data_IF_093223281808
#
_entry.id   IF_093223281808
#
_cell.length_a   1.000
_cell.length_b   1.000
_cell.length_c   1.000
_cell.angle_alpha   90.00
_cell.angle_beta   90.00
_cell.angle_gamma   90.00
#
_symmetry.space_group_name_H-M   'P 1'
#
loop_
_entity.id
_entity.type
_entity.pdbx_description
1 polymer ?
#
# COMPACT_ATOMS: atom_id res chain seq x y z
N UNK A 1 5.32 7.51 -10.20
CA UNK A 1 4.54 6.94 -9.11
C UNK A 1 4.87 8.05 -7.58
N UNK A 2 3.85 8.15 -7.09
CA UNK A 2 3.94 9.34 -5.40
C UNK A 2 3.44 8.36 -4.15
N UNK A 3 4.80 8.84 -3.66
CA UNK A 3 4.88 7.50 -2.15
C UNK A 3 4.41 9.16 -0.98
N UNK A 4 3.18 8.49 -0.28
CA UNK A 4 2.81 9.48 0.72
C UNK A 4 3.29 9.03 1.60
N UNK A 5 4.37 9.62 2.66
CA UNK A 5 4.61 9.40 4.35
C UNK A 5 3.82 9.81 4.83
N UNK A 6 3.45 8.46 5.58
CA UNK A 6 2.54 8.58 7.01
C UNK A 6 3.08 8.46 8.44
N UNK A 7 4.53 8.71 8.57
CA UNK A 7 5.81 8.59 9.79
C UNK A 7 6.18 6.85 9.76
N UNK A 8 5.65 6.07 8.44
CA UNK A 8 6.33 4.91 8.76
C UNK A 8 7.91 4.97 8.86
N UNK A 9 8.72 3.70 9.27
CA UNK A 9 9.99 3.59 9.38
C UNK A 9 10.68 3.56 7.52
N UNK A 10 9.47 2.42 6.55
CA UNK A 10 9.95 1.82 5.67
C UNK A 10 9.58 2.78 4.46
N UNK A 11 9.46 4.46 4.98
CA UNK A 11 9.20 5.24 3.66
C UNK A 11 10.14 4.81 2.36
N UNK A 12 11.21 5.11 2.69
CA UNK A 12 12.47 5.41 2.07
C UNK A 12 12.58 3.94 1.18
N UNK A 13 12.48 3.03 1.83
CA UNK A 13 12.69 1.46 1.35
C UNK A 13 11.16 1.24 0.15
N UNK A 14 10.31 1.77 0.54
CA UNK A 14 9.48 1.63 -0.30
C UNK A 14 10.14 2.32 -1.33
N UNK A 15 9.81 3.57 -1.67
CA UNK A 15 10.69 3.87 -2.59
C UNK A 15 11.73 3.37 -3.13
N UNK A 16 13.02 2.83 -2.69
CA UNK A 16 14.12 2.14 -3.01
C UNK A 16 13.13 1.28 -4.29
N UNK A 17 11.99 0.44 -3.41
CA UNK A 17 11.76 -1.01 -4.48
C UNK A 17 11.16 -0.29 -5.17
N UNK A 18 10.12 0.56 -5.74
CA UNK A 18 9.58 1.06 -6.72
C UNK A 18 10.99 1.15 -7.91
N UNK A 19 11.62 1.94 -7.53
CA UNK A 19 12.98 2.50 -8.44
C UNK A 19 13.59 0.77 -8.65
N UNK A 20 13.43 0.13 -7.94
CA UNK A 20 14.17 -0.98 -8.48
C UNK A 20 13.41 -1.99 -9.67
N UNK A 21 11.77 -1.55 -9.43
CA UNK A 21 11.22 -2.06 -10.81
C UNK A 21 11.58 -1.32 -12.10
N UNK A 22 12.40 0.14 -12.28
CA UNK A 22 12.56 0.83 -12.85
C UNK A 22 11.52 1.52 -13.40
N UNK A 23 10.50 1.88 -12.09
CA UNK A 23 9.99 3.23 -12.24
C UNK A 23 10.39 4.44 -11.11
N UNK A 24 10.52 5.68 -11.16
CA UNK A 24 10.44 6.57 -10.80
C UNK A 24 9.21 6.84 -10.25
N UNK A 25 9.92 7.47 -8.29
CA UNK A 25 9.00 7.92 -7.43
C UNK A 25 9.75 8.78 -6.48
N UNK A 26 9.05 9.68 -6.11
CA UNK A 26 9.27 10.47 -5.06
C UNK A 26 8.18 10.37 -3.50
N UNK A 27 9.23 10.48 -2.72
CA UNK A 27 8.63 10.44 -1.04
C UNK A 27 8.14 11.80 -1.10
N UNK A 28 6.86 12.36 -0.51
CA UNK A 28 6.01 13.52 -0.37
C UNK A 28 5.24 13.07 1.47
N UNK A 29 5.33 14.58 1.91
CA UNK A 29 4.14 14.35 2.87
C UNK A 29 2.94 14.29 2.87
N UNK A 30 1.86 13.12 3.78
CA UNK A 30 1.11 13.04 3.51
C UNK A 30 -0.36 14.61 3.31
N UNK A 31 0.68 15.36 4.02
CA UNK A 31 -0.52 16.93 3.70
C UNK A 31 -0.39 17.53 2.59
N UNK A 32 0.38 17.02 1.01
CA UNK A 32 0.38 17.24 -0.02
C UNK A 32 -1.10 17.53 -0.26
N UNK A 33 -1.13 18.81 -1.11
CA UNK A 33 -2.79 19.23 -1.19
C UNK A 33 -3.41 18.58 -2.56
N UNK A 34 -4.72 18.44 -2.65
CA UNK A 34 -5.27 18.23 -3.90
C UNK A 34 -4.40 19.06 -5.62
N UNK A 35 -4.06 19.80 -5.55
CA UNK A 35 -3.72 20.54 -6.49
C UNK A 35 -2.64 20.24 -6.79
N UNK A 36 -1.21 20.28 -5.49
CA UNK A 36 0.06 19.56 -5.66
C UNK A 36 -0.06 17.95 -6.33
N UNK A 37 -0.73 17.52 -5.72
CA UNK A 37 -0.93 15.89 -6.67
C UNK A 37 -1.18 15.87 -7.95
N UNK A 38 -2.10 16.92 -8.69
CA UNK A 38 -2.67 16.80 -9.95
C UNK A 38 -1.60 17.33 -10.74
N UNK A 39 -0.65 18.65 -10.18
CA UNK A 39 0.25 19.18 -10.98
C UNK A 39 1.37 18.16 -11.31
N UNK A 40 1.77 17.54 -9.91
CA UNK A 40 2.61 16.15 -10.10
C UNK A 40 2.41 15.05 -11.65
N UNK A 41 0.76 14.78 -11.59
CA UNK A 41 0.10 13.68 -12.46
C UNK A 41 1.09 12.20 -12.12
N UNK A 42 1.03 12.12 -11.09
CA UNK A 42 1.24 10.22 -10.59
C UNK A 42 0.40 9.46 -11.62
N UNK A 43 1.34 8.57 -11.71
CA UNK A 43 0.65 7.35 -12.41
C UNK A 43 -0.33 6.07 -11.76
N UNK A 44 0.30 6.57 -10.36
CA UNK A 44 0.00 5.61 -9.35
C UNK A 44 -0.18 6.41 -7.68
N UNK A 45 -0.74 6.03 -6.54
CA UNK A 45 -0.13 6.28 -5.15
C UNK A 45 0.17 5.60 -4.39
N UNK A 46 0.89 5.26 -3.71
CA UNK A 46 1.70 4.43 -2.60
C UNK A 46 1.63 5.15 -1.28
N UNK A 47 0.16 4.69 -0.75
CA UNK A 47 0.18 5.17 1.30
C UNK A 47 0.91 4.03 2.12
N UNK A 48 2.14 4.81 3.05
CA UNK A 48 2.75 4.28 3.43
C UNK A 48 2.52 3.72 4.82
N UNK A 49 3.12 2.23 5.82
CA UNK A 49 2.68 2.78 6.73
C UNK A 49 2.88 3.51 7.89
N UNK A 50 2.25 3.53 8.66
CA UNK A 50 2.63 4.84 10.50
C UNK A 50 2.66 4.47 11.93
N UNK A 51 3.06 4.85 12.52
CA UNK A 51 2.79 3.92 14.03
C UNK A 51 1.37 4.20 14.82
N UNK A 52 1.01 5.38 13.80
CA UNK A 52 -0.55 5.65 14.67
C UNK A 52 -1.73 4.53 14.15
N UNK A 53 -2.70 5.07 15.24
CA UNK A 53 -3.92 4.41 14.72
C UNK A 53 -5.15 5.18 14.10
N UNK A 54 -5.80 5.10 12.48
CA UNK A 54 -6.62 5.86 11.77
C UNK A 54 -7.99 6.55 12.63
N UNK A 55 -7.98 6.24 13.89
CA UNK A 55 -9.10 6.58 14.83
C UNK A 55 -8.42 7.58 15.98
N UNK A 56 -6.76 7.51 15.73
CA UNK A 56 -6.75 8.76 16.81
C UNK A 56 -6.81 10.12 16.53
N UNK A 57 -6.74 10.96 17.62
CA UNK A 57 -6.83 12.01 17.32
C UNK A 57 -5.16 12.70 16.86
N UNK A 58 -5.10 13.39 16.03
CA UNK A 58 -3.94 14.03 15.22
C UNK A 58 -3.03 13.07 14.61
N UNK A 59 -3.93 11.71 14.30
CA UNK A 59 -3.25 10.89 13.39
C UNK A 59 -2.91 11.64 11.83
N UNK A 60 -1.75 11.28 10.65
CA UNK A 60 -1.72 11.48 9.43
C UNK A 60 -3.07 11.07 8.90
N UNK A 61 -3.93 12.72 7.77
CA UNK A 61 -4.63 12.65 7.19
C UNK A 61 -4.56 12.45 5.75
N UNK A 62 -5.15 12.28 4.48
CA UNK A 62 -5.28 12.42 3.82
C UNK A 62 -6.65 13.06 3.42
N UNK A 63 -6.52 14.35 1.96
CA UNK A 63 -7.53 15.18 1.51
C UNK A 63 -8.26 13.80 0.85
N UNK A 64 -9.84 13.15 1.50
CA UNK A 64 -10.57 12.42 0.92
C UNK A 64 -10.80 12.27 -0.49
N UNK A 65 -10.36 13.95 -1.52
CA UNK A 65 -10.83 13.78 -2.74
C UNK A 65 -9.72 12.74 -3.24
N UNK A 66 -8.44 12.16 -2.98
CA UNK A 66 -7.86 11.82 -3.37
C UNK A 66 -8.29 10.46 -4.00
N UNK A 67 -9.26 9.98 -3.74
CA UNK A 67 -10.11 8.39 -4.17
C UNK A 67 -10.90 8.80 -5.29
N UNK A 68 -11.21 10.20 -5.43
CA UNK A 68 -11.64 10.79 -6.77
C UNK A 68 -11.00 11.40 -7.46
N UNK A 69 -9.32 11.20 -7.91
CA UNK A 69 -9.09 11.69 -8.76
C UNK A 69 -8.79 10.91 -9.69
N UNK A 70 -9.46 9.53 -9.60
CA UNK A 70 -9.00 8.15 -10.58
C UNK A 70 -8.24 7.43 -11.12
N UNK A 71 -6.61 7.93 -10.23
CA UNK A 71 -5.26 7.53 -9.77
C UNK A 71 -5.55 6.45 -8.97
N UNK A 72 -4.61 5.23 -9.71
CA UNK A 72 -4.57 4.02 -8.83
C UNK A 72 -4.14 4.00 -7.32
N UNK A 73 -4.26 3.70 -5.95
CA UNK A 73 -3.77 3.57 -5.00
C UNK A 73 -3.42 2.14 -4.13
N UNK A 74 -2.11 2.28 -3.80
CA UNK A 74 -1.77 1.14 -2.75
C UNK A 74 -1.95 1.35 -1.49
N UNK A 75 -2.11 0.79 -0.27
CA UNK A 75 -1.95 1.64 1.12
C UNK A 75 -1.69 0.06 1.59
N UNK A 76 -0.05 0.52 2.48
CA UNK A 76 0.44 -0.59 3.32
C UNK A 76 0.33 -0.46 4.79
N UNK A 77 -0.32 -0.88 5.31
CA UNK A 77 -0.42 -1.46 6.58
C UNK A 77 -1.59 -0.20 7.05
N UNK A 78 -0.85 0.95 8.02
CA UNK A 78 -1.80 2.07 8.78
C UNK A 78 -2.22 2.71 7.00
N UNK A 79 -1.65 2.88 5.99
CA UNK A 79 -2.23 3.09 4.56
C UNK A 79 -3.35 2.58 4.12
N UNK A 80 -3.36 1.08 4.27
CA UNK A 80 -4.61 0.38 3.94
C UNK A 80 -5.93 0.60 5.19
N UNK A 81 -5.13 0.42 6.40
CA UNK A 81 -6.39 1.36 7.36
C UNK A 81 -7.23 2.67 6.72
N UNK A 82 -6.22 3.48 6.04
CA UNK A 82 -6.52 5.09 6.29
C UNK A 82 -7.91 4.81 5.16
N UNK A 83 -7.22 4.01 3.97
CA UNK A 83 -8.21 4.14 2.91
C UNK A 83 -9.35 3.12 3.15
N UNK A 84 -9.48 2.03 3.71
CA UNK A 84 -10.56 1.33 4.37
C UNK A 84 -12.05 2.01 5.12
N UNK A 85 -10.88 3.29 6.33
CA UNK A 85 -11.21 4.10 6.98
C UNK A 85 -12.29 5.41 6.11
N UNK A 86 -11.65 5.58 5.38
CA UNK A 86 -12.05 7.05 4.05
C UNK A 86 -13.72 6.49 2.87
N UNK A 87 -13.76 5.10 3.28
CA UNK A 87 -13.92 4.60 1.98
C UNK A 87 -15.10 3.69 2.85
N UNK A 88 -15.28 3.84 3.81
CA UNK A 88 -16.57 3.16 4.66
C UNK A 88 -16.77 1.89 5.24
N UNK A 89 -15.16 1.59 5.69
CA UNK A 89 -14.99 0.70 6.07
C UNK A 89 -14.93 0.99 8.15
N UNK A 90 -14.19 -0.47 8.49
CA UNK A 90 -14.31 0.41 10.27
C UNK A 90 -13.33 -0.70 10.43
N UNK A 91 -11.74 0.63 11.21
CA UNK A 91 -10.89 0.46 11.68
C UNK A 91 -10.81 -0.22 13.60
N UNK A 92 -10.88 -1.06 13.74
CA UNK A 92 -10.57 -1.45 15.36
C UNK A 92 -9.22 -1.75 16.12
N UNK A 93 -8.73 -1.83 16.94
CA UNK A 93 -7.99 -2.54 17.78
C UNK A 93 -8.34 -3.89 17.98
N UNK A 94 -7.36 -4.13 18.03
CA UNK A 94 -7.10 -6.43 17.99
C UNK A 94 -7.79 -6.68 19.60
N UNK A 95 -9.18 -6.83 19.74
CA UNK A 95 -9.44 -7.40 21.40
C UNK A 95 -8.71 -8.78 21.63
N UNK A 96 -7.84 -9.33 21.05
CA UNK A 96 -7.07 -10.53 22.06
C UNK A 96 -5.42 -10.39 20.84
N UNK A 97 -4.45 -10.77 21.84
CA UNK A 97 -3.19 -11.10 21.44
C UNK A 97 -3.00 -11.73 20.27
N UNK A 98 -4.01 -12.40 20.00
CA UNK A 98 -4.20 -13.41 18.85
C UNK A 98 -4.01 -12.69 17.24
N UNK A 99 -4.89 -11.32 17.59
CA UNK A 99 -5.58 -10.93 16.47
C UNK A 99 -4.25 -9.86 16.13
N UNK A 100 -3.48 -9.21 16.87
CA UNK A 100 -1.90 -8.92 16.57
C UNK A 100 -0.96 -9.77 15.75
N UNK A 101 -0.71 -9.27 14.93
CA UNK A 101 0.43 -10.07 14.40
C UNK A 101 1.52 -8.82 14.13
N UNK A 102 2.53 -9.36 14.68
CA UNK A 102 4.06 -9.00 14.04
C UNK A 102 4.84 -10.04 13.73
N UNK A 103 5.98 -9.92 13.09
CA UNK A 103 6.52 -10.79 12.39
C UNK A 103 6.32 -11.54 11.01
N UNK A 104 6.93 -12.31 11.10
CA UNK A 104 6.45 -13.49 9.51
C UNK A 104 5.40 -14.40 10.13
N UNK A 105 4.48 -14.15 8.82
CA UNK A 105 3.45 -14.46 9.40
C UNK A 105 2.86 -14.97 7.78
N UNK A 106 2.67 -16.83 7.84
CA UNK A 106 1.71 -17.12 6.61
C UNK A 106 0.70 -16.36 6.57
N UNK A 107 0.51 -16.06 5.02
CA UNK A 107 -0.51 -15.39 4.54
C UNK A 107 -1.24 -16.36 3.34
N UNK A 108 -2.71 -16.00 3.24
CA UNK A 108 -3.07 -16.44 1.94
C UNK A 108 -3.50 -15.73 0.68
N UNK A 109 -3.51 -15.89 -0.44
CA UNK A 109 -3.40 -14.78 -1.37
C UNK A 109 -4.53 -15.29 -2.47
N UNK A 110 -5.63 -14.58 -2.83
CA UNK A 110 -6.64 -15.09 -3.85
C UNK A 110 -5.62 -14.35 -5.28
N UNK A 111 -5.34 -15.43 -6.21
CA UNK A 111 -4.22 -15.03 -7.20
C UNK A 111 -5.33 -14.47 -8.46
N UNK A 112 -6.60 -14.64 -8.62
CA UNK A 112 -7.04 -13.72 -9.19
C UNK A 112 -7.01 -11.74 -9.45
N UNK A 113 -6.84 -12.03 -7.90
CA UNK A 113 -6.02 -10.17 -7.92
C UNK A 113 -5.06 -9.74 -8.72
N UNK A 114 -5.37 -9.02 -9.28
CA UNK A 114 -3.50 -8.26 -10.46
C UNK A 114 -2.50 -8.41 -9.09
N UNK A 115 -2.47 -7.64 -8.08
CA UNK A 115 -1.81 -7.61 -6.89
C UNK A 115 -1.37 -8.18 -6.92
N UNK A 116 -1.63 -9.79 -6.97
CA UNK A 116 -1.03 -11.43 -6.60
C UNK A 116 -0.63 -12.24 -8.02
N UNK A 117 -0.81 -11.78 -8.82
CA UNK A 117 -0.76 -12.16 -10.05
C UNK A 117 0.61 -12.62 -10.19
N UNK A 118 0.70 -14.42 -10.22
CA UNK A 118 2.34 -15.03 -10.29
C UNK A 118 2.30 -15.51 -9.50
N UNK A 119 2.00 -15.26 -8.39
CA UNK A 119 2.68 -15.28 -6.52
C UNK A 119 1.98 -17.45 -6.44
N UNK A 120 2.49 -17.85 -5.29
CA UNK A 120 2.16 -18.58 -5.08
C UNK A 120 0.58 -18.35 -4.27
N UNK A 121 -0.19 -19.51 -3.93
CA UNK A 121 -1.62 -18.67 -2.75
C UNK A 121 -1.24 -18.79 -1.39
N UNK A 122 0.16 -19.25 -1.02
CA UNK A 122 0.48 -19.24 0.01
C UNK A 122 1.72 -18.32 0.69
N UNK A 123 2.24 -17.59 1.03
CA UNK A 123 3.66 -17.33 1.33
C UNK A 123 3.71 -16.21 2.50
N UNK A 124 4.83 -16.34 3.08
CA UNK A 124 5.25 -15.30 4.48
C UNK A 124 5.43 -14.10 4.01
N UNK A 125 4.66 -13.35 5.24
CA UNK A 125 4.46 -12.17 4.90
C UNK A 125 5.57 -10.61 6.10
N UNK A 126 5.59 -10.27 6.28
CA UNK A 126 5.57 -9.10 7.30
C UNK A 126 4.85 -8.37 8.05
N UNK A 127 4.35 -8.88 9.49
CA UNK A 127 3.28 -7.97 9.76
C UNK A 127 3.94 -7.38 10.85
N UNK A 128 3.16 -6.29 11.38
CA UNK A 128 3.60 -5.43 12.33
C UNK A 128 2.27 -4.67 12.94
N UNK A 129 1.06 -4.81 12.66
CA UNK A 129 -0.07 -3.96 13.32
C UNK A 129 -0.96 -4.83 14.48
N UNK A 130 -1.42 -3.89 15.21
CA UNK A 130 -1.95 -4.42 16.54
C UNK A 130 -3.79 -3.71 15.87
N UNK A 131 -4.02 -3.19 15.05
CA UNK A 131 -5.65 -2.29 14.74
C UNK A 131 -6.04 -3.33 13.24
N UNK A 132 -6.93 -3.71 12.76
CA UNK A 132 -7.28 -4.37 12.21
C UNK A 132 -8.47 -3.88 11.51
N UNK A 133 -8.54 -4.35 10.31
CA UNK A 133 -10.31 -3.99 9.67
C UNK A 133 -11.32 -4.93 9.85
N UNK A 134 -12.08 -4.28 10.81
CA UNK A 134 -12.98 -5.22 10.91
C UNK A 134 -14.48 -5.13 10.04
N UNK A 135 -15.11 -4.61 9.66
CA UNK A 135 -15.70 -3.80 8.27
C UNK A 135 -14.54 -3.45 7.23
N UNK A 136 -15.11 -4.02 5.80
CA UNK A 136 -14.38 -3.86 4.30
C UNK A 136 -15.52 -2.97 4.05
N UNK A 137 -14.75 -2.00 2.97
CA UNK A 137 -15.65 -0.83 2.32
C UNK A 137 -16.27 -1.59 1.43
N UNK A 138 -17.99 -1.71 1.08
CA UNK A 138 -18.93 -2.07 -0.02
C UNK A 138 -18.09 -2.69 -1.26
N UNK A 139 -17.40 -1.58 -1.62
CA UNK A 139 -16.88 -2.13 -2.98
C UNK A 139 -15.69 -2.94 -3.22
N UNK A 140 -14.91 -3.12 -2.21
CA UNK A 140 -13.81 -3.45 -1.71
C UNK A 140 -14.50 -5.27 -1.40
N UNK A 141 -13.80 -6.16 -1.99
CA UNK A 141 -13.37 -7.85 -1.88
C UNK A 141 -12.33 -8.26 -1.24
N UNK A 142 -12.79 -9.11 -0.37
CA UNK A 142 -11.30 -9.68 0.64
C UNK A 142 -10.49 -10.54 -0.33
N UNK A 143 -8.89 -9.96 -0.36
CA UNK A 143 -8.46 -11.04 -1.38
C UNK A 143 -6.54 -11.49 -0.71
N UNK A 144 -6.96 -11.51 0.71
CA UNK A 144 -5.64 -12.06 1.64
C UNK A 144 -6.09 -11.98 2.56
N UNK A 145 -5.59 -13.20 3.49
CA UNK A 145 -6.00 -13.31 4.77
C UNK A 145 -5.05 -14.13 5.67
N UNK A 146 -4.78 -14.18 7.16
CA UNK A 146 -4.11 -15.05 7.75
C UNK A 146 -4.48 -16.11 8.65
N UNK A 147 -3.97 -16.67 9.44
CA UNK A 147 -4.88 -17.43 10.45
C UNK A 147 -5.31 -16.70 11.52
N UNK A 148 -4.99 -15.92 11.58
CA UNK A 148 -5.76 -14.86 12.73
C UNK A 148 -6.48 -13.60 12.25
N UNK A 149 -6.04 -13.10 11.06
CA UNK A 149 -6.75 -12.16 10.21
C UNK A 149 -7.35 -12.42 9.34
N UNK A 150 -8.73 -11.72 8.93
CA UNK A 150 -9.41 -12.63 7.95
C UNK A 150 -9.22 -11.01 6.80
N UNK A 151 -8.54 -10.44 6.92
CA UNK A 151 -8.77 -8.69 6.40
C UNK A 151 -7.50 -8.41 6.07
N UNK A 152 -6.54 -9.18 5.61
CA UNK A 152 -5.00 -8.67 5.78
C UNK A 152 -5.22 -7.98 3.95
N UNK A 153 -5.86 -8.42 2.96
CA UNK A 153 -5.76 -8.04 1.89
C UNK A 153 -6.97 -7.46 1.25
N UNK A 154 -7.32 -6.30 1.13
CA UNK A 154 -8.28 -6.15 0.10
C UNK A 154 -8.03 -5.13 -0.98
N UNK A 155 -9.13 -5.10 -2.15
CA UNK A 155 -9.37 -4.40 -3.38
C UNK A 155 -10.41 -3.81 -4.22
N UNK A 156 -10.50 -2.80 -4.65
CA UNK A 156 -11.21 -2.40 -5.72
C UNK A 156 -10.83 -2.39 -6.83
N UNK A 157 -10.85 -3.60 -7.76
CA UNK A 157 -9.92 -3.59 -8.81
C UNK A 157 -10.94 -2.81 -9.93
N UNK A 158 -12.14 -2.43 -9.78
CA UNK A 158 -12.89 -0.86 -10.97
C UNK A 158 -11.97 0.50 -10.71
N UNK A 159 -11.39 0.40 -9.58
CA UNK A 159 -11.10 1.76 -9.53
C UNK A 159 -8.94 1.99 -9.25
N UNK A 160 -9.16 0.35 -9.25
CA UNK A 160 -7.39 0.05 -8.95
C UNK A 160 -6.61 0.61 -7.45
N UNK A 161 -7.92 0.20 -6.22
CA UNK A 161 -7.36 0.68 -4.98
C UNK A 161 -7.01 -0.86 -4.15
N UNK A 162 -5.84 -1.07 -3.93
CA UNK A 162 -5.60 -1.65 -3.14
C UNK A 162 -5.08 -1.78 -1.88
N UNK A 163 -4.97 -2.61 -1.05
CA UNK A 163 -4.64 -2.35 0.28
C UNK A 163 -4.05 -3.90 1.14
N UNK A 164 -3.24 -3.76 1.74
CA UNK A 164 -2.31 -4.92 2.11
C UNK A 164 -1.94 -4.28 4.17
N UNK A 165 -2.38 -5.16 4.86
CA UNK A 165 -1.56 -5.13 6.31
C UNK A 165 -0.42 -5.35 6.11
N UNK A 166 0.36 -6.44 5.62
CA UNK A 166 2.00 -6.34 5.96
C UNK A 166 2.69 -5.18 5.04
N UNK A 167 3.66 -5.51 5.36
CA UNK A 167 4.89 -4.54 4.27
C UNK A 167 5.41 -5.35 3.10
N UNK A 168 5.44 -5.14 2.31
CA UNK A 168 5.60 -5.82 0.93
C UNK A 168 7.33 -5.44 0.38
N UNK A 169 7.43 -4.32 1.37
CA UNK A 169 8.70 -3.47 0.98
C UNK A 169 10.25 -3.93 1.51
N UNK A 170 9.49 -5.09 2.82
CA UNK A 170 10.67 -5.44 3.68
C UNK A 170 11.04 -6.67 2.94
N UNK A 171 12.49 -7.66 3.61
CA UNK A 171 13.05 -8.58 2.83
C UNK A 171 12.30 -9.90 3.23
N UNK A 172 11.40 -9.68 4.38
CA UNK A 172 10.86 -10.75 5.28
C UNK A 172 9.42 -11.33 4.22
N UNK A 173 8.89 -10.33 3.62
CA UNK A 173 7.55 -10.84 2.71
C UNK A 173 8.38 -11.30 1.77
N UNK A 174 7.78 -12.34 1.00
CA UNK A 174 9.03 -13.67 0.13
C UNK A 174 8.59 -12.82 -0.92
N UNK A 175 7.39 -12.25 -1.56
CA UNK A 175 7.00 -12.01 -2.73
C UNK A 175 6.67 -10.46 -2.92
N UNK A 176 6.83 -9.67 -1.97
CA UNK A 176 6.63 -8.55 -1.83
C UNK A 176 7.49 -7.56 -2.87
N UNK A 177 8.53 -8.02 -3.38
CA UNK A 177 8.76 -7.25 -4.76
C UNK A 177 8.21 -6.96 -5.98
N UNK A 178 7.53 -8.72 -6.24
CA UNK A 178 6.43 -9.02 -7.15
C UNK A 178 5.65 -8.59 -7.06
N UNK A 179 5.16 -8.52 -5.99
CA UNK A 179 3.37 -7.71 -5.61
C UNK A 179 3.48 -5.85 -5.98
N UNK A 180 5.12 -5.16 -5.76
CA UNK A 180 5.04 -3.72 -5.58
C UNK A 180 4.93 -3.99 -7.77
N UNK A 181 5.89 -4.69 -8.09
CA UNK A 181 6.00 -4.62 -9.81
C UNK A 181 4.94 -5.65 -10.09
N UNK A 182 3.81 -5.99 -9.53
CA UNK A 182 2.25 -5.62 -10.07
C UNK A 182 1.62 -4.80 -10.37
N UNK A 183 1.47 -4.10 -8.70
CA UNK A 183 1.09 -2.91 -8.63
C UNK A 183 1.32 -1.45 -9.66
N UNK A 184 2.74 -1.90 -10.07
CA UNK A 184 3.17 -1.00 -11.21
C UNK A 184 3.02 -0.81 -12.36
N UNK A 185 2.79 -2.38 -13.03
CA UNK A 185 2.78 -2.43 -14.57
C UNK A 185 1.25 -3.01 -14.92
N UNK A 186 0.48 -3.75 -13.70
CA UNK A 186 -0.45 -4.29 -14.25
C UNK A 186 -1.56 -3.57 -13.91
N UNK A 187 -1.62 -2.49 -12.79
CA UNK A 187 -2.21 -1.62 -12.26
C UNK A 187 -2.26 0.09 -12.95
N UNK A 188 -1.27 0.22 -12.41
CA UNK A 188 -0.74 1.65 -13.29
C UNK A 188 -0.30 2.06 -14.45
N UNK A 189 0.22 0.68 -14.92
CA UNK A 189 0.44 0.58 -16.16
C UNK A 189 2.14 1.36 -16.25
N UNK A 190 2.96 0.86 -16.08
CA UNK A 190 4.29 1.80 -15.98
C UNK A 190 4.84 1.22 -17.10
N UNK A 191 5.55 1.51 -17.52
CA UNK A 191 6.69 1.53 -19.11
C UNK A 191 7.58 0.83 -18.91
N UNK A 192 8.45 1.09 -17.87
CA UNK A 192 9.66 0.56 -17.47
C UNK A 192 10.97 0.94 -18.23
N UNK A 193 10.39 2.59 -18.07
CA UNK A 193 11.41 2.73 -18.97
C UNK A 193 12.56 4.01 -18.10
N UNK A 194 12.36 4.17 -16.45
CA UNK A 194 13.09 4.86 -15.96
C UNK A 194 14.12 3.80 -15.37
N UNK A 195 15.27 4.38 -14.89
CA UNK A 195 16.71 3.72 -14.64
C UNK A 195 17.52 4.84 -13.52
N UNK A 196 17.86 4.35 -12.42
CA UNK A 196 19.17 4.98 -11.60
C UNK A 196 20.08 5.77 -12.92
N UNK A 197 20.41 5.30 -13.59
CA UNK A 197 21.29 6.33 -14.36
C UNK A 197 20.77 7.10 -15.15
N UNK A 198 19.46 6.91 -15.55
CA UNK A 198 18.47 8.06 -16.44
C UNK A 198 18.58 9.72 -15.08
N UNK A 199 18.03 8.99 -14.10
CA UNK A 199 17.88 9.96 -12.98
C UNK A 199 19.44 10.76 -13.04
N UNK A 200 20.18 10.09 -12.95
CA UNK A 200 21.29 10.59 -12.36
C UNK A 200 21.92 11.73 -13.16
N UNK A 201 21.20 11.31 -14.94
CA UNK A 201 22.32 12.60 -15.86
C UNK A 201 21.14 13.54 -15.42
N UNK A 202 19.68 13.56 -15.23
CA UNK A 202 18.75 14.60 -15.40
C UNK A 202 19.19 15.26 -13.78
N UNK A 203 19.98 14.49 -13.26
CA UNK A 203 20.30 15.36 -11.40
C UNK A 203 21.71 16.34 -12.19
N UNK A 204 22.62 16.13 -12.56
CA UNK A 204 23.93 16.83 -13.38
C UNK A 204 22.99 17.70 -14.13
N UNK A 205 22.23 17.63 -15.05
CA UNK A 205 21.86 18.57 -15.88
C UNK A 205 20.68 19.83 -15.78
#
# INVERSE_FOLDING_TARGET
VLVLDFGGQYNQLIARRVRECNVYCEVKPHSMTIDEIKAYDPIGIIFTGGPQSVYAAGSPQVDAKIFELGIPVLGICYGCQLMAHYLGGEVTAAQSDTAREYGKTPTFFDTDCRLFKGLPEESVTWMSHGDYMAKVPESFRLVAHSADCPTVGICDEARGFYGVQFHPEVNHTEYGQKMLHNFLYEVCGAKGDWTMGDYMRASIE
#
